data_IF_072091982196
#
_entry.id   IF_072091982196
#
_cell.length_a   1.000
_cell.length_b   1.000
_cell.length_c   1.000
_cell.angle_alpha   90.00
_cell.angle_beta   90.00
_cell.angle_gamma   90.00
#
_symmetry.space_group_name_H-M   'P 1'
#
loop_
_entity.id
_entity.type
_entity.pdbx_description
1 polymer ?
#
# COMPACT_ATOMS: atom_id res chain seq x y z
N UNK A 1 52.57 -31.14 34.76
CA UNK A 1 52.05 -31.82 33.47
C UNK A 1 50.76 -31.11 33.09
N UNK A 2 50.75 -29.65 32.75
CA UNK A 2 49.50 -28.86 32.47
C UNK A 2 49.36 -29.54 31.43
N UNK A 3 48.02 -29.54 31.01
CA UNK A 3 47.19 -29.34 30.21
C UNK A 3 46.34 -28.41 30.32
N UNK A 4 46.43 -27.21 29.26
CA UNK A 4 45.87 -25.97 29.02
C UNK A 4 44.33 -26.68 28.32
N UNK A 5 43.17 -26.32 28.21
CA UNK A 5 42.03 -26.39 27.83
C UNK A 5 41.98 -25.28 26.89
N UNK A 6 42.00 -25.13 25.72
CA UNK A 6 41.72 -23.65 24.98
C UNK A 6 40.35 -24.32 24.72
N UNK A 7 39.20 -23.64 25.34
CA UNK A 7 37.87 -23.24 25.03
C UNK A 7 38.09 -22.18 23.61
N UNK A 8 37.48 -23.30 22.41
CA UNK A 8 36.93 -21.95 21.57
C UNK A 8 35.87 -21.53 21.41
N UNK A 9 36.08 -20.06 21.31
CA UNK A 9 35.19 -19.52 21.86
C UNK A 9 33.92 -19.74 20.11
N UNK A 10 33.00 -19.88 20.01
CA UNK A 10 32.20 -20.36 18.59
C UNK A 10 31.85 -18.69 18.76
N UNK A 11 32.49 -17.72 17.74
CA UNK A 11 31.98 -17.01 17.16
C UNK A 11 30.45 -16.67 16.79
N UNK A 12 29.60 -16.36 17.42
CA UNK A 12 28.19 -16.39 17.08
C UNK A 12 28.46 -14.58 15.97
N UNK A 13 27.99 -14.62 14.57
CA UNK A 13 27.95 -13.60 13.97
C UNK A 13 26.37 -13.42 14.12
N UNK A 14 26.44 -12.41 14.92
CA UNK A 14 25.39 -11.37 14.57
C UNK A 14 24.66 -10.37 13.52
N UNK A 15 24.06 -11.31 12.75
CA UNK A 15 23.60 -11.36 11.23
C UNK A 15 22.40 -9.97 11.93
N UNK A 16 22.72 -9.02 10.89
CA UNK A 16 21.75 -8.33 11.30
C UNK A 16 20.70 -7.82 10.63
N UNK A 17 19.51 -7.63 11.17
CA UNK A 17 17.92 -7.67 10.33
C UNK A 17 18.46 -7.63 8.60
N UNK A 18 18.89 -6.60 8.44
CA UNK A 18 19.32 -5.55 7.29
C UNK A 18 19.92 -6.96 6.09
N UNK A 19 20.47 -8.63 6.91
CA UNK A 19 21.31 -9.30 5.58
C UNK A 19 19.47 -10.13 5.39
N UNK A 20 18.52 -9.87 5.94
CA UNK A 20 16.92 -10.89 5.16
C UNK A 20 16.52 -9.81 4.46
N UNK A 21 16.87 -8.46 4.38
CA UNK A 21 16.04 -7.39 3.84
C UNK A 21 16.02 -7.44 2.52
N UNK A 22 15.42 -7.78 1.01
CA UNK A 22 15.51 -7.45 -0.13
C UNK A 22 15.40 -6.04 -1.04
N UNK A 23 16.43 -5.17 -0.87
CA UNK A 23 16.74 -3.62 -1.64
C UNK A 23 16.85 -3.74 -2.82
N UNK A 24 16.96 -4.81 -3.75
CA UNK A 24 17.44 -5.22 -5.11
C UNK A 24 15.83 -4.79 -5.87
N UNK A 25 15.37 -3.34 -5.74
CA UNK A 25 14.58 -3.06 -6.46
C UNK A 25 15.28 -2.54 -8.09
N UNK A 26 13.97 -2.65 -8.39
CA UNK A 26 14.27 -2.61 -10.41
C UNK A 26 13.46 -1.89 -10.30
N UNK A 27 13.69 -0.65 -11.22
CA UNK A 27 12.78 0.09 -12.00
C UNK A 27 12.02 -0.15 -13.02
N UNK A 28 10.90 -0.32 -13.00
CA UNK A 28 9.70 -1.08 -13.63
C UNK A 28 8.62 -0.33 -14.06
N UNK A 29 8.61 -0.18 -15.40
CA UNK A 29 7.78 0.54 -16.65
C UNK A 29 6.31 0.05 -16.68
N UNK A 30 5.11 0.66 -15.95
CA UNK A 30 3.77 0.24 -15.79
C UNK A 30 3.12 0.80 -17.08
N UNK A 31 2.50 0.72 -18.27
CA UNK A 31 1.01 1.46 -19.06
C UNK A 31 0.26 1.01 -18.65
N UNK A 32 -0.73 1.71 -18.18
CA UNK A 32 -2.25 2.01 -18.33
C UNK A 32 -3.01 3.01 -19.48
N UNK A 33 -3.92 2.64 -20.24
CA UNK A 33 -4.26 3.18 -21.58
C UNK A 33 -3.01 4.20 -21.89
N UNK A 34 -3.31 5.17 -21.51
CA UNK A 34 -2.31 6.73 -22.44
C UNK A 34 -0.94 6.55 -21.31
N UNK A 35 -1.11 6.08 -20.17
CA UNK A 35 -0.36 6.43 -18.93
C UNK A 35 0.47 5.73 -18.73
N UNK A 36 1.67 6.14 -19.27
CA UNK A 36 3.00 5.34 -18.76
C UNK A 36 3.59 5.83 -17.43
N UNK A 37 3.66 5.10 -16.18
CA UNK A 37 4.24 5.28 -15.04
C UNK A 37 5.91 4.47 -14.64
N UNK A 38 6.40 5.23 -13.80
CA UNK A 38 7.20 4.03 -13.71
C UNK A 38 7.84 4.43 -12.05
N UNK A 39 8.46 2.90 -11.68
CA UNK A 39 8.61 3.18 -10.05
C UNK A 39 9.53 1.63 -9.64
N UNK A 40 9.92 1.95 -8.51
CA UNK A 40 10.76 0.97 -8.09
C UNK A 40 10.25 -0.45 -7.62
N UNK A 41 10.09 -1.28 -7.83
CA UNK A 41 9.69 -2.68 -6.95
C UNK A 41 10.09 -4.00 -7.44
N UNK A 42 10.10 -5.24 -6.32
CA UNK A 42 10.42 -6.07 -6.40
C UNK A 42 9.82 -7.35 -7.81
N UNK A 43 10.43 -8.05 -8.39
CA UNK A 43 9.78 -8.79 -9.00
C UNK A 43 9.95 -10.15 -8.83
N UNK A 44 10.24 -10.41 -7.56
CA UNK A 44 9.96 -11.74 -6.58
C UNK A 44 10.03 -11.67 -5.49
N UNK A 45 8.76 -12.12 -4.46
CA UNK A 45 8.85 -12.56 -3.13
C UNK A 45 9.94 -12.97 -2.43
N UNK A 46 10.39 -11.93 -1.00
CA UNK A 46 10.84 -12.44 -0.23
C UNK A 46 10.29 -13.26 0.56
N UNK A 47 11.34 -14.11 1.02
CA UNK A 47 10.78 -15.32 1.90
C UNK A 47 9.86 -14.84 3.06
N UNK A 48 9.66 -13.68 3.57
CA UNK A 48 9.04 -13.02 4.42
C UNK A 48 7.69 -12.39 3.79
N UNK A 49 6.32 -12.97 4.76
CA UNK A 49 4.93 -12.50 4.17
C UNK A 49 4.86 -11.07 4.62
N UNK A 50 5.00 -10.38 5.49
CA UNK A 50 5.14 -9.00 5.81
C UNK A 50 5.31 -7.90 4.83
N UNK A 51 6.44 -8.51 3.66
CA UNK A 51 7.53 -7.80 2.98
C UNK A 51 6.60 -7.63 1.50
N UNK A 52 5.70 -8.73 1.63
CA UNK A 52 4.80 -8.67 0.07
C UNK A 52 4.41 -7.04 -0.76
N UNK A 53 4.30 -6.01 0.13
CA UNK A 53 4.30 -5.15 -0.27
C UNK A 53 5.23 -4.06 -0.91
N UNK A 54 6.33 -4.90 -1.08
CA UNK A 54 7.50 -4.41 -2.27
C UNK A 54 7.34 -5.04 -3.64
N UNK A 55 6.27 -5.81 -4.07
CA UNK A 55 5.69 -6.25 -5.21
C UNK A 55 4.52 -5.25 -5.55
N UNK A 56 4.41 -5.51 -7.24
CA UNK A 56 3.10 -5.08 -7.63
C UNK A 56 2.32 -6.33 -7.91
N UNK A 57 1.19 -5.88 -7.13
CA UNK A 57 0.31 -7.38 -7.41
C UNK A 57 -0.97 -7.28 -8.56
N UNK A 58 -1.20 -8.34 -8.75
CA UNK A 58 -2.58 -8.32 -10.28
C UNK A 58 -3.30 -7.57 -9.97
N UNK A 59 -4.13 -7.65 -8.55
CA UNK A 59 -5.27 -6.49 -8.15
C UNK A 59 -5.49 -5.34 -8.12
N UNK A 60 -3.72 -4.35 -8.50
CA UNK A 60 -3.72 -3.38 -8.97
C UNK A 60 -3.01 -2.90 -9.83
N UNK A 61 -2.68 -4.13 -10.79
CA UNK A 61 -3.15 -3.56 -12.44
C UNK A 61 -4.26 -3.82 -12.63
N UNK A 62 -5.25 -4.50 -12.29
CA UNK A 62 -6.70 -4.39 -12.65
C UNK A 62 -6.81 -2.69 -12.29
N UNK A 63 -6.73 -2.59 -10.83
CA UNK A 63 -7.46 -1.51 -10.71
C UNK A 63 -6.86 -0.35 -11.50
N UNK A 64 -6.01 -0.18 -11.59
CA UNK A 64 -4.81 0.85 -12.66
C UNK A 64 -5.78 0.81 -13.81
N UNK A 65 -5.88 -0.42 -14.60
CA UNK A 65 -6.58 -0.33 -15.98
C UNK A 65 -8.00 0.26 -15.72
N UNK A 66 -8.64 -0.02 -14.38
CA UNK A 66 -10.29 0.79 -14.20
C UNK A 66 -10.03 2.13 -13.87
N UNK A 67 -9.03 2.49 -13.18
CA UNK A 67 -8.77 3.93 -12.95
C UNK A 67 -8.74 4.73 -14.13
N UNK A 68 -7.68 4.54 -14.92
CA UNK A 68 -7.03 5.15 -16.39
C UNK A 68 -8.23 5.38 -17.01
N UNK A 69 -9.30 4.04 -16.64
CA UNK A 69 -10.37 4.24 -18.52
C UNK A 69 -11.52 4.91 -17.33
N UNK A 70 -11.60 5.72 -16.17
CA UNK A 70 -12.26 6.50 -15.75
C UNK A 70 -11.93 7.43 -15.02
N UNK A 71 -10.87 7.92 -15.17
CA UNK A 71 -9.86 9.25 -14.50
C UNK A 71 -10.83 10.47 -14.69
N UNK A 72 -11.75 10.30 -15.07
CA UNK A 72 -12.65 11.24 -15.00
C UNK A 72 -13.66 11.76 -12.94
N UNK A 73 -13.45 10.54 -12.92
CA UNK A 73 -14.24 10.29 -11.28
C UNK A 73 -12.84 10.46 -10.55
N UNK A 74 -11.80 11.04 -10.72
CA UNK A 74 -10.76 11.06 -10.09
C UNK A 74 -10.11 12.66 -9.49
N UNK A 75 -10.66 12.91 -10.55
CA UNK A 75 -10.98 14.98 -10.64
C UNK A 75 -11.50 15.54 -9.80
N UNK A 76 -10.06 16.42 -9.14
CA UNK A 76 -10.89 16.54 -7.91
C UNK A 76 -10.65 16.36 -6.59
N UNK A 77 -10.78 14.64 -6.72
CA UNK A 77 -11.23 13.88 -5.45
C UNK A 77 -10.30 14.09 -4.36
N UNK A 78 -10.23 14.59 -3.07
CA UNK A 78 -9.12 13.64 -2.07
C UNK A 78 -9.19 12.06 -2.02
N UNK A 79 -8.10 11.44 -1.76
CA UNK A 79 -8.07 10.05 -1.76
C UNK A 79 -7.39 8.99 -1.04
N UNK A 80 -7.49 8.28 -0.28
CA UNK A 80 -6.52 7.62 0.65
C UNK A 80 -5.98 5.78 -0.15
N UNK A 81 -5.03 5.91 -0.14
CA UNK A 81 -4.91 4.34 -0.81
C UNK A 81 -4.09 3.48 0.69
N UNK A 82 -5.24 2.67 0.98
CA UNK A 82 -4.77 1.27 1.93
C UNK A 82 -3.85 0.50 1.18
N UNK A 83 -3.01 0.38 2.21
CA UNK A 83 -2.05 -0.99 1.62
C UNK A 83 -1.37 -0.80 0.02
N UNK A 84 -1.06 0.59 0.19
CA UNK A 84 -0.33 1.01 -1.23
C UNK A 84 0.38 0.25 -1.07
N UNK A 85 1.58 -0.59 -1.11
CA UNK A 85 2.64 -1.36 -1.25
C UNK A 85 3.91 -0.53 -1.97
N UNK A 86 4.08 -0.69 -3.01
CA UNK A 86 5.28 0.16 -3.98
C UNK A 86 4.50 1.57 -4.54
N UNK A 87 3.21 1.50 -3.95
CA UNK A 87 2.39 2.90 -4.72
C UNK A 87 2.17 3.01 -5.80
N UNK A 88 1.74 2.15 -6.85
CA UNK A 88 1.60 1.79 -8.53
C UNK A 88 0.25 2.15 -8.66
N UNK A 89 -0.64 2.30 -7.34
CA UNK A 89 -2.06 2.93 -7.85
C UNK A 89 -2.22 4.68 -7.38
N UNK A 90 -1.63 4.31 -6.33
CA UNK A 90 -1.53 5.90 -6.04
C UNK A 90 -1.00 6.94 -6.95
N UNK A 91 0.23 6.61 -7.28
CA UNK A 91 1.05 7.22 -8.56
C UNK A 91 0.51 7.25 -9.46
N UNK A 92 -0.27 6.23 -10.17
CA UNK A 92 -1.13 6.47 -11.21
C UNK A 92 -2.43 7.48 -10.86
N UNK A 93 -3.13 7.82 -9.73
CA UNK A 93 -4.33 8.37 -9.74
C UNK A 93 -3.29 9.81 -9.21
N UNK A 94 -2.15 10.51 -8.70
CA UNK A 94 -1.72 11.62 -8.92
C UNK A 94 -1.58 12.86 -10.05
N UNK A 95 -1.87 12.09 -11.45
CA UNK A 95 -1.97 12.42 -12.48
C UNK A 95 -3.26 12.99 -12.85
N UNK A 96 -4.56 12.78 -12.01
CA UNK A 96 -5.60 13.21 -12.20
C UNK A 96 -5.93 13.83 -10.96
N UNK A 97 -5.79 13.35 -9.64
CA UNK A 97 -6.06 13.56 -8.33
C UNK A 97 -5.55 15.19 -7.41
N UNK A 98 -6.14 16.09 -7.17
CA UNK A 98 -5.18 17.52 -6.18
C UNK A 98 -4.57 16.99 -4.94
N UNK A 99 -4.65 15.69 -4.31
CA UNK A 99 -4.40 15.14 -3.01
C UNK A 99 -4.74 13.60 -2.77
N UNK A 100 -3.75 13.32 -2.18
CA UNK A 100 -3.22 11.85 -2.46
C UNK A 100 -2.50 11.03 -1.06
N UNK A 101 -3.36 10.59 -0.32
CA UNK A 101 -3.01 9.82 0.89
C UNK A 101 -2.18 8.18 0.82
N UNK A 102 -0.89 8.01 0.76
CA UNK A 102 -0.32 6.40 0.54
C UNK A 102 -0.53 5.89 1.70
N UNK A 103 -1.21 4.70 2.13
CA UNK A 103 -0.84 4.20 3.78
C UNK A 103 0.00 2.94 3.41
N UNK A 104 0.67 2.54 4.20
CA UNK A 104 1.09 0.77 4.82
C UNK A 104 1.91 0.78 5.88
N UNK A 105 1.38 -0.29 6.46
CA UNK A 105 1.81 -0.77 8.00
C UNK A 105 3.19 -0.95 8.39
N UNK A 106 3.39 -1.10 7.24
CA UNK A 106 5.49 -2.13 7.39
C UNK A 106 5.83 -0.93 6.79
N UNK A 107 7.50 -0.96 7.64
CA UNK A 107 8.12 0.40 7.85
C UNK A 107 9.35 0.23 5.93
N UNK A 108 9.38 -1.37 6.18
CA UNK A 108 10.07 -1.57 4.84
C UNK A 108 9.61 -0.76 3.70
N UNK A 109 7.90 -1.33 3.75
CA UNK A 109 7.25 -1.07 2.32
C UNK A 109 7.60 0.60 2.31
N UNK A 110 7.34 1.15 3.55
CA UNK A 110 6.99 2.93 3.63
C UNK A 110 8.39 3.54 3.07
N UNK A 111 9.23 2.43 3.18
CA UNK A 111 10.50 3.24 2.68
C UNK A 111 10.74 2.95 1.01
N UNK A 112 10.62 2.29 0.37
CA UNK A 112 9.86 2.02 -1.14
C UNK A 112 9.14 2.93 -1.16
N UNK A 113 8.02 3.22 -0.62
CA UNK A 113 7.00 3.91 -1.02
C UNK A 113 7.36 5.09 -0.91
N UNK A 114 7.86 5.72 -0.37
CA UNK A 114 8.73 7.09 -0.25
C UNK A 114 9.62 7.54 -1.20
N UNK A 115 10.47 6.62 -1.52
CA UNK A 115 11.42 6.67 -2.39
C UNK A 115 10.47 6.89 -4.19
N UNK A 116 9.56 5.92 -4.09
CA UNK A 116 8.87 6.25 -5.53
C UNK A 116 8.09 7.66 -5.26
N UNK A 117 7.43 8.12 -4.58
CA UNK A 117 7.10 9.54 -4.86
C UNK A 117 7.71 10.31 -4.84
N UNK A 118 9.05 10.14 -4.32
CA UNK A 118 10.18 10.89 -5.02
C UNK A 118 10.48 10.85 -6.10
N UNK A 119 10.72 9.76 -6.87
CA UNK A 119 11.20 9.67 -8.21
C UNK A 119 9.89 10.27 -9.20
N UNK A 120 8.54 10.24 -8.70
CA UNK A 120 7.48 10.47 -9.56
C UNK A 120 7.74 11.92 -9.06
N UNK A 121 8.22 12.66 -8.38
CA UNK A 121 8.10 14.55 -8.07
C UNK A 121 9.52 14.35 -8.55
N UNK A 122 10.27 13.88 -8.99
CA UNK A 122 11.60 14.34 -9.51
C UNK A 122 11.77 14.21 -11.21
N UNK A 123 10.44 13.31 -11.71
CA UNK A 123 10.14 13.01 -13.55
C UNK A 123 9.78 14.48 -13.62
N UNK A 124 10.63 14.97 -14.95
CA UNK A 124 10.03 16.22 -15.46
C UNK A 124 8.19 15.75 -16.09
N UNK A 125 7.90 15.27 -15.15
CA UNK A 125 6.59 14.91 -15.98
C UNK A 125 5.40 16.02 -15.38
N UNK A 126 4.71 16.98 -16.63
CA UNK A 126 4.27 18.12 -16.52
C UNK A 126 2.77 17.49 -15.77
N UNK A 127 2.56 16.62 -15.41
CA UNK A 127 1.48 15.98 -15.28
C UNK A 127 0.80 15.29 -13.92
N UNK A 128 2.52 15.52 -12.92
CA UNK A 128 2.18 15.28 -11.64
C UNK A 128 1.67 16.16 -10.84
N UNK A 129 -0.20 16.44 -10.50
CA UNK A 129 -0.71 17.44 -9.90
C UNK A 129 -1.16 17.18 -8.70
N UNK A 130 -0.46 16.19 -8.08
CA UNK A 130 -0.89 16.13 -6.62
C UNK A 130 0.16 16.51 -5.43
N UNK A 131 -0.99 17.01 -4.35
CA UNK A 131 0.19 16.37 -3.39
C UNK A 131 -0.26 15.28 -3.12
N UNK A 132 1.65 14.15 -3.07
CA UNK A 132 1.11 12.93 -2.53
C UNK A 132 1.98 12.89 -1.32
N UNK A 133 1.72 12.01 -0.18
CA UNK A 133 1.76 11.90 1.02
C UNK A 133 1.92 10.44 1.12
N UNK A 134 3.45 9.80 1.89
CA UNK A 134 2.78 8.53 2.55
C UNK A 134 3.28 8.76 4.62
N UNK A 135 1.97 7.44 5.02
CA UNK A 135 2.06 7.58 6.02
C UNK A 135 1.68 6.41 7.10
N UNK A 136 2.51 6.02 7.95
CA UNK A 136 2.15 4.58 8.61
C UNK A 136 0.49 4.69 8.72
N UNK A 137 -0.32 3.54 8.09
CA UNK A 137 -1.51 3.64 8.87
C UNK A 137 -1.36 1.50 9.21
N UNK A 138 -1.76 1.18 10.29
CA UNK A 138 -1.86 -0.40 10.67
C UNK A 138 -3.70 -0.07 10.96
N UNK A 139 -4.64 -0.76 10.16
CA UNK A 139 -5.64 -1.17 10.14
C UNK A 139 -6.12 -1.46 11.88
N UNK A 140 -7.12 -1.03 11.82
CA UNK A 140 -7.56 -1.41 13.29
C UNK A 140 -7.07 -0.43 14.33
N UNK A 141 -6.21 0.50 13.85
CA UNK A 141 -4.60 1.09 14.78
C UNK A 141 -5.56 2.61 15.21
N UNK A 142 -6.63 2.81 16.18
CA UNK A 142 -7.37 4.04 16.54
C UNK A 142 -6.36 5.19 16.46
N UNK A 143 -4.98 5.53 16.98
CA UNK A 143 -4.00 6.31 16.92
C UNK A 143 -3.41 6.75 15.85
N UNK A 144 -3.41 6.05 14.76
CA UNK A 144 -3.33 6.30 13.38
C UNK A 144 -4.32 6.82 12.63
N UNK A 145 -5.43 5.96 12.85
CA UNK A 145 -6.45 6.85 11.99
C UNK A 145 -7.03 8.13 12.64
N UNK A 146 -6.80 8.08 13.69
CA UNK A 146 -7.04 9.84 14.56
C UNK A 146 -6.03 10.63 13.83
N UNK A 147 -4.79 10.75 13.96
CA UNK A 147 -3.60 11.09 13.37
C UNK A 147 -4.24 11.54 11.96
N UNK A 148 -3.92 10.02 10.98
CA UNK A 148 -4.87 10.81 9.76
C UNK A 148 -6.26 11.32 9.72
N UNK A 149 -7.02 11.46 10.42
CA UNK A 149 -8.10 12.30 10.79
C UNK A 149 -8.22 13.83 11.21
N UNK A 150 -7.15 13.78 12.49
CA UNK A 150 -6.84 15.05 12.16
C UNK A 150 -6.38 16.11 11.47
N UNK A 151 -5.50 15.46 10.65
CA UNK A 151 -4.39 16.09 9.58
C UNK A 151 -5.60 16.30 8.59
N UNK A 152 -6.24 15.51 7.73
CA UNK A 152 -7.20 15.04 7.25
C UNK A 152 -8.68 15.18 7.68
N UNK A 153 -9.05 16.57 8.10
CA UNK A 153 -10.31 16.87 9.01
C UNK A 153 -11.82 16.57 8.10
N UNK A 154 -11.57 16.68 6.93
CA UNK A 154 -12.75 16.72 5.49
C UNK A 154 -13.02 15.58 5.31
N UNK A 155 -11.71 14.23 5.53
CA UNK A 155 -11.91 13.54 5.02
C UNK A 155 -11.97 12.80 3.89
N UNK A 156 -11.70 11.68 3.04
CA UNK A 156 -11.59 11.45 1.72
C UNK A 156 -12.66 11.47 0.69
N UNK A 157 -12.69 11.73 -0.20
CA UNK A 157 -13.82 11.80 -1.28
C UNK A 157 -13.62 9.96 -1.63
N UNK A 158 -12.42 9.51 -1.82
CA UNK A 158 -12.59 8.06 -1.97
C UNK A 158 -11.47 7.22 -1.48
N UNK A 159 -11.51 6.16 -0.89
CA UNK A 159 -10.65 4.73 -0.57
C UNK A 159 -10.14 4.14 -1.79
N UNK A 160 -9.00 3.45 -1.29
CA UNK A 160 -8.34 2.79 -2.52
C UNK A 160 -8.12 1.72 -1.86
N UNK A 161 -8.03 0.36 -2.24
CA UNK A 161 -7.66 -0.76 -2.21
C UNK A 161 -7.24 -1.98 -3.03
N UNK A 162 -5.89 -2.57 -2.79
CA UNK A 162 -5.83 -3.07 -3.98
C UNK A 162 -4.81 -4.47 -3.88
N UNK A 163 -5.61 -5.91 -4.01
CA UNK A 163 -5.14 -7.47 -3.12
C UNK A 163 -4.72 -6.97 -2.02
N UNK A 164 -5.31 -6.01 -0.70
CA UNK A 164 -5.36 -6.04 0.81
C UNK A 164 -6.16 -7.01 1.46
N UNK A 165 -6.86 -8.09 0.83
CA UNK A 165 -7.73 -8.95 1.39
C UNK A 165 -7.03 -10.65 0.87
N UNK A 166 -6.16 -10.77 1.60
CA UNK A 166 -5.39 -11.81 1.63
C UNK A 166 -4.78 -12.43 2.33
N UNK A 167 -4.84 -11.66 3.91
CA UNK A 167 -4.81 -12.34 5.22
C UNK A 167 -6.02 -12.36 5.88
N UNK A 168 -6.72 -13.53 6.02
CA UNK A 168 -8.01 -13.36 6.82
C UNK A 168 -8.51 -12.79 8.13
N UNK A 169 -7.07 -13.09 8.71
CA UNK A 169 -7.06 -12.37 10.56
C UNK A 169 -7.04 -10.86 10.23
N UNK A 170 -6.89 -9.76 8.85
CA UNK A 170 -6.66 -8.65 9.01
C UNK A 170 -7.71 -7.90 8.26
N UNK A 171 -8.57 -8.72 7.94
CA UNK A 171 -9.94 -8.79 6.95
C UNK A 171 -11.20 -7.70 8.17
N UNK A 172 -11.13 -8.30 9.15
CA UNK A 172 -12.27 -7.48 10.13
C UNK A 172 -11.48 -5.97 10.47
N UNK A 173 -9.92 -5.93 10.64
CA UNK A 173 -9.51 -4.59 10.91
C UNK A 173 -9.44 -3.54 9.97
N UNK A 174 -9.27 -3.80 8.69
CA UNK A 174 -9.18 -3.46 7.17
C UNK A 174 -10.59 -2.99 7.17
N UNK A 175 -12.25 -3.74 7.54
CA UNK A 175 -13.25 -3.35 7.04
C UNK A 175 -13.85 -2.15 8.62
N UNK A 176 -13.02 -2.24 9.44
CA UNK A 176 -13.19 -1.34 10.52
C UNK A 176 -12.54 0.08 10.62
N UNK A 177 -11.29 -0.22 10.09
CA UNK A 177 -10.82 0.97 9.29
C UNK A 177 -11.43 1.92 8.05
N UNK A 178 -11.86 1.04 6.89
CA UNK A 178 -12.71 1.57 5.99
C UNK A 178 -14.18 2.27 6.86
N UNK A 179 -14.60 1.55 7.28
CA UNK A 179 -15.60 2.22 7.97
C UNK A 179 -15.82 3.53 9.15
N UNK A 180 -14.63 3.57 9.31
CA UNK A 180 -14.14 4.65 10.41
C UNK A 180 -13.82 6.22 9.33
N UNK A 181 -13.37 5.72 8.33
CA UNK A 181 -12.97 6.57 6.93
C UNK A 181 -14.15 7.30 6.63
N UNK A 182 -15.01 6.26 5.87
CA UNK A 182 -16.13 6.56 5.37
C UNK A 182 -17.61 7.22 6.35
N UNK A 183 -17.48 7.23 7.55
CA UNK A 183 -18.09 7.99 8.06
C UNK A 183 -17.90 9.13 7.91
N UNK A 184 -16.43 10.33 8.30
CA UNK A 184 -16.13 11.06 8.23
C UNK A 184 -16.85 11.87 6.79
N UNK A 185 -17.29 12.04 6.03
CA UNK A 185 -18.01 12.78 5.27
C UNK A 185 -19.55 12.26 5.34
N UNK A 186 -19.91 11.17 5.85
CA UNK A 186 -21.70 11.16 5.94
C UNK A 186 -22.08 10.27 5.20
N UNK A 187 -20.96 9.22 4.47
CA UNK A 187 -21.43 8.44 3.32
C UNK A 187 -21.09 9.11 1.75
N UNK A 188 -20.87 10.49 1.71
CA UNK A 188 -20.32 10.45 0.26
C UNK A 188 -19.32 10.09 0.21
N UNK A 189 -18.31 9.37 0.79
CA UNK A 189 -16.51 8.60 0.45
C UNK A 189 -17.23 7.64 0.09
N UNK A 190 -16.59 6.56 -1.09
CA UNK A 190 -16.59 5.76 -1.52
C UNK A 190 -15.02 5.11 -1.54
N UNK A 191 -15.64 3.08 -1.36
CA UNK A 191 -14.65 2.32 -0.89
C UNK A 191 -14.06 1.64 -2.42
N UNK A 192 -13.04 1.23 -3.13
CA UNK A 192 -13.08 1.15 -3.97
C UNK A 192 -11.76 -0.54 -4.00
N UNK A 193 -12.53 -1.86 -3.91
CA UNK A 193 -11.23 -2.74 -3.71
C UNK A 193 -11.23 -3.22 -4.91
N UNK A 194 -10.35 -3.46 -5.47
CA UNK A 194 -9.68 -4.79 -6.43
C UNK A 194 -9.01 -5.75 -5.73
N UNK A 195 -9.35 -6.98 -6.29
CA UNK A 195 -8.77 -8.01 -5.80
C UNK A 195 -8.57 -9.61 -6.59
N UNK A 196 -7.85 -10.34 -6.67
CA UNK A 196 -8.14 -11.59 -7.67
C UNK A 196 -7.98 -12.58 -6.49
N UNK A 197 -9.51 -13.36 -6.52
CA UNK A 197 -9.60 -14.18 -5.91
C UNK A 197 -8.87 -15.23 -6.28
N UNK A 198 -8.22 -15.30 -5.06
CA UNK A 198 -7.32 -16.97 -5.02
C UNK A 198 -8.36 -18.27 -4.39
N UNK A 199 -9.27 -18.36 -4.11
CA UNK A 199 -10.55 -19.65 -4.07
C UNK A 199 -10.06 -20.24 -5.11
N UNK A 200 -9.45 -21.75 -4.25
CA UNK A 200 -10.30 -23.04 -4.97
C UNK A 200 -11.35 -22.90 -3.99
N UNK A 201 -12.77 -22.95 -4.62
CA UNK A 201 -13.81 -23.34 -4.13
C UNK A 201 -13.93 -24.16 -2.58
N UNK A 202 -14.21 -23.92 -1.41
CA UNK A 202 -14.94 -23.88 -0.15
C UNK A 202 -15.57 -22.89 0.51
N UNK A 203 -16.63 -22.71 0.82
CA UNK A 203 -17.49 -21.70 1.01
C UNK A 203 -17.50 -21.21 2.61
N UNK A 204 -17.55 -19.87 2.05
CA UNK A 204 -18.33 -18.20 3.31
C UNK A 204 -17.85 -17.55 2.55
N UNK A 205 -19.63 -17.48 2.10
CA UNK A 205 -20.23 -15.98 2.43
C UNK A 205 -20.05 -15.29 3.39
N UNK A 206 -18.84 -13.72 3.29
CA UNK A 206 -18.87 -12.68 3.84
C UNK A 206 -20.13 -11.79 3.35
N UNK A 207 -20.90 -11.84 4.30
CA UNK A 207 -22.13 -10.52 3.89
C UNK A 207 -21.78 -9.49 4.84
N UNK A 208 -21.11 -8.29 4.49
CA UNK A 208 -21.61 -7.27 5.24
C UNK A 208 -22.63 -6.55 5.12
N UNK A 209 -24.08 -6.86 5.43
CA UNK A 209 -24.61 -5.71 5.81
C UNK A 209 -24.67 -4.67 6.41
N UNK A 210 -24.38 -3.78 6.08
CA UNK A 210 -24.60 -2.39 7.23
C UNK A 210 -25.96 -1.52 7.44
N UNK A 211 -26.19 -2.02 8.61
CA UNK A 211 -27.89 -1.02 8.58
C UNK A 211 -27.32 -0.14 8.78
N UNK A 212 -28.32 0.55 8.14
CA UNK A 212 -28.46 2.24 7.54
C UNK A 212 -28.75 2.67 9.44
#
# INVERSE_FOLDING_TARGET
MNREEKEEEEDIVCLDESFFINDNYQLTTFTFGSQVIELLCLHSASTDFDLTGQLVWPGALLLNDYLAKNAEMLQGCSIIELGSGAGVTGILCSRFCPQLLLTDHNDEVLKILKKNIELCASSENPNCCAELAAEKLEWGNSDHIDQILQRYSRGFDLILGADICFQQSSVPLLFDTVEQLLHVRGGKCKFILAYVSRAKTQHGFIDYETSC
#
